data_IF_923153065467
#
_entry.id   IF_923153065467
#
_cell.length_a   1.000
_cell.length_b   1.000
_cell.length_c   1.000
_cell.angle_alpha   90.00
_cell.angle_beta   90.00
_cell.angle_gamma   90.00
#
_symmetry.space_group_name_H-M   'P 1'
#
loop_
_entity.id
_entity.type
_entity.pdbx_description
1 polymer ?
#
# COMPACT_ATOMS: atom_id res chain seq x y z
N UNK A 1 16.91 21.69 -6.23
CA UNK A 1 15.70 22.47 -5.39
C UNK A 1 15.63 21.51 -4.24
N UNK A 2 15.90 21.29 -3.03
CA UNK A 2 15.95 21.47 -1.62
C UNK A 2 14.21 21.49 -2.04
N UNK A 3 13.09 20.70 -1.43
CA UNK A 3 11.79 21.08 -1.44
C UNK A 3 11.83 21.10 0.24
N UNK A 4 10.75 22.13 0.81
CA UNK A 4 11.15 22.43 2.09
C UNK A 4 10.79 21.17 2.74
N UNK A 5 11.12 20.49 3.70
CA UNK A 5 9.74 19.82 4.34
C UNK A 5 8.88 20.34 5.55
N UNK A 6 7.90 20.37 5.25
CA UNK A 6 6.41 21.17 5.32
C UNK A 6 5.89 20.21 6.79
N UNK A 7 5.73 19.15 6.31
CA UNK A 7 5.15 18.01 7.15
C UNK A 7 6.05 17.62 8.67
N UNK A 8 5.11 17.75 9.61
CA UNK A 8 5.91 17.10 10.83
C UNK A 8 5.43 15.76 11.49
N UNK A 9 6.19 15.10 12.09
CA UNK A 9 5.89 13.48 12.47
C UNK A 9 6.32 13.76 14.10
N UNK A 10 5.36 13.89 15.01
CA UNK A 10 5.75 13.69 16.26
C UNK A 10 5.33 12.86 17.05
N UNK A 11 6.13 12.03 18.35
CA UNK A 11 5.55 10.80 18.84
C UNK A 11 6.66 10.74 20.01
N UNK A 12 5.48 10.13 21.54
CA UNK A 12 6.28 9.80 22.52
C UNK A 12 6.77 8.59 22.58
N UNK A 13 8.30 8.31 22.92
CA UNK A 13 8.48 6.68 23.30
C UNK A 13 8.91 6.52 24.58
N UNK A 14 9.46 5.81 25.10
CA UNK A 14 10.00 5.27 26.48
C UNK A 14 11.38 5.54 26.24
N UNK A 15 12.35 5.64 27.23
CA UNK A 15 13.56 6.08 27.19
C UNK A 15 14.38 4.59 26.41
N UNK A 16 14.13 3.62 26.84
CA UNK A 16 14.92 2.53 26.00
C UNK A 16 14.71 2.43 24.57
N UNK A 17 13.91 2.73 23.83
CA UNK A 17 13.25 3.06 22.70
C UNK A 17 14.28 4.24 22.14
N UNK A 18 14.27 5.38 22.82
CA UNK A 18 15.04 6.47 22.30
C UNK A 18 16.70 6.17 22.11
N UNK A 19 16.95 5.21 23.58
CA UNK A 19 18.43 4.92 23.02
C UNK A 19 18.71 3.94 22.10
N UNK A 20 18.27 3.18 21.76
CA UNK A 20 18.46 2.17 20.84
C UNK A 20 18.37 2.89 19.72
N UNK A 21 17.13 3.67 19.23
CA UNK A 21 17.10 4.38 17.95
C UNK A 21 18.56 5.14 17.37
N UNK A 22 18.87 6.10 18.91
CA UNK A 22 19.90 6.78 18.52
C UNK A 22 21.21 6.59 18.28
N UNK A 23 21.84 5.01 19.40
CA UNK A 23 22.60 4.08 18.57
C UNK A 23 22.49 3.47 17.65
N UNK A 24 21.35 3.09 16.62
CA UNK A 24 21.15 2.49 15.21
C UNK A 24 21.74 3.85 14.44
N UNK A 25 21.18 5.08 14.50
CA UNK A 25 21.49 6.07 13.81
C UNK A 25 23.04 6.59 13.82
N UNK A 26 23.98 6.07 14.78
CA UNK A 26 25.55 6.18 14.64
C UNK A 26 25.95 5.57 14.35
N UNK A 27 25.44 4.15 13.99
CA UNK A 27 26.12 2.97 13.63
C UNK A 27 25.62 2.94 11.92
N UNK A 28 24.97 3.72 11.14
CA UNK A 28 23.92 3.81 9.91
C UNK A 28 25.01 5.25 10.02
N UNK A 29 25.37 5.82 10.87
CA UNK A 29 26.43 7.15 10.51
C UNK A 29 24.85 8.27 9.76
N UNK A 30 24.51 8.04 10.31
CA UNK A 30 22.68 9.70 9.91
C UNK A 30 22.52 10.05 10.86
N UNK A 31 21.67 11.18 10.92
CA UNK A 31 20.85 11.69 11.47
C UNK A 31 19.67 10.68 12.44
N UNK A 32 19.45 11.21 13.63
CA UNK A 32 18.41 10.19 14.41
C UNK A 32 17.08 10.58 13.17
N UNK A 33 16.60 11.60 12.90
CA UNK A 33 15.65 12.31 12.46
C UNK A 33 15.79 11.94 11.40
N UNK A 34 16.68 11.67 10.23
CA UNK A 34 17.21 10.62 9.10
C UNK A 34 16.48 8.89 9.20
N UNK A 35 17.47 8.56 10.16
CA UNK A 35 17.28 7.29 10.24
C UNK A 35 15.90 6.61 11.14
N UNK A 36 14.78 7.49 11.54
CA UNK A 36 13.75 7.20 11.85
C UNK A 36 12.69 7.55 10.95
N UNK A 37 13.36 8.39 9.78
CA UNK A 37 12.14 8.88 8.85
C UNK A 37 13.15 8.08 7.59
N UNK A 38 13.52 7.05 7.92
CA UNK A 38 14.23 6.38 6.37
C UNK A 38 13.72 5.33 6.68
N UNK A 39 13.57 4.24 8.42
CA UNK A 39 12.71 3.37 8.75
C UNK A 39 11.27 3.28 8.68
N UNK A 40 10.99 4.63 8.92
CA UNK A 40 9.41 4.81 8.88
C UNK A 40 8.78 4.46 7.69
N UNK A 41 9.56 5.02 6.62
CA UNK A 41 9.11 5.14 5.10
C UNK A 41 9.49 3.79 4.64
N UNK A 42 10.63 2.81 4.53
CA UNK A 42 10.86 1.96 4.23
C UNK A 42 9.39 0.95 4.99
N UNK A 43 9.67 0.93 5.99
CA UNK A 43 8.25 0.24 6.35
C UNK A 43 6.72 0.44 6.38
N UNK A 44 6.72 1.40 5.77
CA UNK A 44 5.31 1.58 4.62
C UNK A 44 5.11 1.64 3.88
N UNK A 45 6.09 1.50 2.66
CA UNK A 45 6.20 0.58 1.73
C UNK A 45 6.12 -0.71 1.35
N UNK A 46 6.93 -1.44 2.85
CA UNK A 46 6.64 -2.54 2.62
C UNK A 46 5.45 -3.12 2.99
N UNK A 47 4.56 -2.24 3.97
CA UNK A 47 3.13 -2.80 4.26
C UNK A 47 2.07 -2.49 2.93
N UNK A 48 2.59 -1.48 2.48
CA UNK A 48 1.40 -1.19 1.22
C UNK A 48 1.79 -1.99 -0.29
N UNK A 49 2.98 -2.47 -0.01
CA UNK A 49 3.77 -3.41 -1.24
C UNK A 49 3.01 -4.93 -0.69
N UNK A 50 3.08 -5.42 0.24
CA UNK A 50 2.48 -6.47 1.03
C UNK A 50 0.48 -6.51 0.74
N UNK A 51 0.13 -5.30 0.88
CA UNK A 51 -1.56 -5.44 0.69
C UNK A 51 -1.62 -5.18 -0.68
N UNK A 52 -0.48 -4.29 -1.61
CA UNK A 52 -1.20 -4.45 -3.09
C UNK A 52 -0.81 -5.66 -3.85
N UNK A 53 0.47 -6.16 -3.38
CA UNK A 53 0.80 -7.73 -3.87
C UNK A 53 0.31 -9.11 -3.83
N UNK A 54 -0.84 -9.01 -4.49
CA UNK A 54 -0.74 -10.93 -4.98
C UNK A 54 0.40 -11.54 -5.45
N UNK A 55 0.71 -12.14 -4.78
CA UNK A 55 1.40 -13.55 -4.62
C UNK A 55 0.69 -14.63 -4.55
N UNK A 56 0.89 -15.00 -5.77
CA UNK A 56 -0.03 -16.78 -6.14
C UNK A 56 1.21 -17.69 -6.14
N UNK A 57 0.42 -18.69 -6.14
CA UNK A 57 1.22 -20.38 -6.44
C UNK A 57 1.37 -20.82 -7.77
N UNK A 58 1.93 -21.39 -8.90
CA UNK A 58 2.19 -21.50 -10.05
C UNK A 58 0.86 -22.19 -10.57
N UNK A 59 -0.13 -22.67 -10.24
CA UNK A 59 -1.43 -23.19 -10.38
C UNK A 59 -2.40 -22.19 -10.34
N UNK A 60 -2.22 -21.25 -9.70
CA UNK A 60 -3.22 -20.01 -9.93
C UNK A 60 -2.76 -19.04 -10.68
N UNK A 61 -1.46 -18.89 -11.12
CA UNK A 61 -0.94 -17.78 -11.76
C UNK A 61 -1.57 -18.87 -13.54
N UNK A 62 -1.14 -19.77 -13.99
CA UNK A 62 -1.24 -20.80 -14.93
C UNK A 62 -3.22 -20.28 -14.93
N UNK A 63 -3.96 -20.07 -14.31
CA UNK A 63 -5.37 -20.21 -14.13
C UNK A 63 -5.88 -18.37 -14.77
N UNK A 64 -5.06 -17.76 -13.63
CA UNK A 64 -5.25 -16.06 -13.90
C UNK A 64 -4.85 -16.19 -15.84
N UNK A 65 -3.56 -16.35 -15.88
CA UNK A 65 -3.05 -16.35 -17.52
C UNK A 65 -3.77 -16.43 -18.51
N UNK A 66 -4.54 -17.72 -18.15
CA UNK A 66 -5.63 -18.75 -19.04
C UNK A 66 -6.64 -17.70 -19.20
N UNK A 67 -7.47 -17.08 -18.06
CA UNK A 67 -8.79 -16.49 -17.79
C UNK A 67 -8.22 -14.75 -18.75
N UNK A 68 -7.25 -14.32 -18.27
CA UNK A 68 -6.61 -13.31 -19.25
C UNK A 68 -6.34 -13.49 -21.00
N UNK A 69 -5.98 -14.52 -21.44
CA UNK A 69 -5.90 -15.06 -22.72
C UNK A 69 -6.70 -15.44 -23.50
N UNK A 70 -8.10 -15.73 -22.29
CA UNK A 70 -9.30 -16.78 -23.16
C UNK A 70 -10.89 -16.18 -22.31
N UNK A 71 -10.96 -14.38 -22.15
CA UNK A 71 -11.75 -14.11 -20.92
C UNK A 71 -13.31 -14.89 -21.50
N UNK A 72 -13.66 -15.42 -20.17
CA UNK A 72 -15.05 -16.28 -20.54
C UNK A 72 -15.92 -14.65 -20.31
N UNK A 73 -17.46 -15.17 -20.83
CA UNK A 73 -18.85 -14.66 -20.98
C UNK A 73 -19.02 -14.05 -19.77
N UNK A 74 -19.41 -12.99 -19.04
CA UNK A 74 -20.03 -12.32 -18.46
C UNK A 74 -21.23 -13.16 -17.49
N UNK A 75 -21.33 -13.62 -16.35
CA UNK A 75 -22.67 -14.42 -16.00
C UNK A 75 -23.75 -13.70 -15.88
N UNK A 76 -24.69 -14.21 -15.85
CA UNK A 76 -26.17 -13.64 -15.73
C UNK A 76 -26.29 -12.86 -14.45
N UNK A 77 -25.58 -13.35 -13.50
CA UNK A 77 -25.59 -12.54 -12.06
C UNK A 77 -24.92 -11.21 -12.26
N UNK A 78 -23.61 -11.59 -12.84
CA UNK A 78 -23.02 -10.18 -13.61
C UNK A 78 -23.85 -9.01 -14.13
N UNK A 79 -24.44 -9.54 -15.22
CA UNK A 79 -25.49 -8.69 -16.07
C UNK A 79 -26.34 -8.18 -15.13
N UNK A 80 -26.72 -8.56 -14.33
CA UNK A 80 -28.06 -8.33 -13.60
C UNK A 80 -27.74 -7.13 -13.17
N UNK A 81 -26.14 -7.45 -11.83
CA UNK A 81 -25.94 -6.25 -11.54
C UNK A 81 -25.20 -4.88 -12.08
N UNK A 82 -24.82 -5.70 -13.29
CA UNK A 82 -24.78 -4.28 -14.14
C UNK A 82 -25.36 -3.07 -14.91
N UNK A 83 -26.68 -4.27 -14.98
CA UNK A 83 -27.82 -3.54 -15.43
C UNK A 83 -28.77 -2.65 -14.00
N UNK A 84 -28.58 -3.04 -12.70
CA UNK A 84 -29.17 -2.47 -11.84
C UNK A 84 -28.28 -1.61 -11.41
N UNK A 85 -26.97 -1.06 -11.65
CA UNK A 85 -25.89 0.12 -11.61
C UNK A 85 -26.23 0.50 -12.15
N UNK A 86 -26.22 0.57 -13.64
CA UNK A 86 -26.68 1.68 -15.10
C UNK A 86 -28.14 2.23 -14.78
N UNK A 87 -29.02 0.95 -14.38
CA UNK A 87 -30.16 2.30 -13.78
C UNK A 87 -30.22 2.78 -12.38
N UNK A 88 -29.24 2.88 -11.99
CA UNK A 88 -29.21 3.52 -10.48
C UNK A 88 -28.01 4.95 -10.96
N UNK A 89 -27.39 4.86 -12.33
CA UNK A 89 -26.77 6.52 -12.71
C UNK A 89 -27.77 7.32 -13.14
N UNK A 90 -28.97 7.60 -12.52
CA UNK A 90 -29.86 8.79 -12.39
C UNK A 90 -29.76 9.79 -10.73
N UNK A 91 -28.40 9.27 -10.44
CA UNK A 91 -27.92 9.86 -9.41
C UNK A 91 -26.63 10.33 -9.27
N UNK A 92 -27.15 11.90 -10.43
CA UNK A 92 -26.26 13.03 -10.02
C UNK A 92 -26.99 14.02 -9.43
N UNK A 93 -26.66 14.19 -8.03
CA UNK A 93 -26.37 15.09 -7.17
C UNK A 93 -26.55 16.51 -7.51
N UNK A 94 -27.57 16.97 -6.70
CA UNK A 94 -27.25 18.50 -6.36
C UNK A 94 -25.72 18.44 -5.66
#
# INVERSE_FOLDING_TARGET
MNAVRKERFEFRLPEAAKRRIEEAAVISKVSVSQFVMESATFRAETVINEHRRLIVEEDVWEQVMAALERPPAPTQSMCKAFERYNSEESWICD
#
